data_IF_365514202945
#
_entry.id   IF_365514202945
#
_cell.length_a   1.000
_cell.length_b   1.000
_cell.length_c   1.000
_cell.angle_alpha   90.00
_cell.angle_beta   90.00
_cell.angle_gamma   90.00
#
_symmetry.space_group_name_H-M   'P 1'
#
loop_
_entity.id
_entity.type
_entity.pdbx_description
1 polymer ?
#
# COMPACT_ATOMS: atom_id res chain seq x y z
N UNK A 1 -7.46 -9.69 -23.23
CA UNK A 1 -6.84 -10.08 -22.30
C UNK A 1 -6.19 -9.27 -21.54
N UNK A 2 -6.62 -8.52 -20.42
CA UNK A 2 -5.25 -7.08 -20.03
C UNK A 2 -4.29 -8.06 -19.44
N UNK A 3 -3.32 -7.77 -19.90
CA UNK A 3 -1.98 -7.70 -20.13
C UNK A 3 -1.44 -7.08 -18.40
N UNK A 4 -1.46 -7.46 -17.38
CA UNK A 4 -0.88 -7.11 -15.90
C UNK A 4 0.49 -6.49 -16.08
N UNK A 5 0.40 -4.92 -16.64
CA UNK A 5 2.13 -4.68 -16.36
C UNK A 5 2.30 -4.66 -14.67
N UNK A 6 3.33 -5.81 -14.49
CA UNK A 6 4.03 -5.78 -13.44
C UNK A 6 5.46 -4.41 -13.37
N UNK A 7 5.43 -3.70 -12.80
CA UNK A 7 6.75 -3.07 -12.33
C UNK A 7 7.45 -2.94 -11.21
N UNK A 8 7.97 -4.00 -11.51
CA UNK A 8 9.16 -4.85 -10.36
C UNK A 8 10.28 -3.76 -9.46
N UNK A 9 9.90 -4.16 -8.73
CA UNK A 9 10.97 -3.31 -7.70
C UNK A 9 12.54 -3.35 -8.27
N UNK A 10 13.47 -2.10 -7.94
CA UNK A 10 14.44 -1.59 -8.65
C UNK A 10 15.15 -2.62 -7.78
N UNK A 11 15.74 -3.90 -8.43
CA UNK A 11 16.82 -4.75 -7.84
C UNK A 11 17.39 -4.08 -6.91
N UNK A 12 18.87 -3.21 -7.17
CA UNK A 12 19.70 -2.39 -6.65
C UNK A 12 19.23 -1.46 -5.94
N UNK A 13 17.93 -1.32 -5.23
CA UNK A 13 17.56 -0.54 -3.94
C UNK A 13 17.02 -1.48 -3.20
N UNK A 14 17.26 -3.06 -3.37
CA UNK A 14 16.59 -3.70 -2.03
C UNK A 14 17.94 -3.60 -0.96
N UNK A 15 19.24 -3.88 -1.27
CA UNK A 15 19.71 -3.54 -0.30
C UNK A 15 19.70 -2.39 0.62
N UNK A 16 19.98 -1.02 -0.23
CA UNK A 16 19.77 0.25 0.24
C UNK A 16 18.72 0.28 1.66
N UNK A 17 17.33 -0.06 1.22
CA UNK A 17 16.28 -0.21 1.79
C UNK A 17 16.32 -1.60 2.93
N UNK A 18 16.89 -2.61 2.84
CA UNK A 18 17.16 -3.61 4.05
C UNK A 18 18.14 -2.85 4.89
N UNK A 19 19.56 -1.85 4.67
CA UNK A 19 20.56 -1.60 5.11
C UNK A 19 19.74 -0.46 5.90
N UNK A 20 18.84 0.87 5.34
CA UNK A 20 18.03 1.37 6.16
C UNK A 20 16.89 1.03 7.09
N UNK A 21 16.68 -0.21 7.07
CA UNK A 21 15.86 -0.94 7.75
C UNK A 21 16.49 -1.22 9.26
N UNK A 22 17.31 -2.02 8.97
CA UNK A 22 18.29 -2.48 10.30
C UNK A 22 18.84 -1.30 10.91
N UNK A 23 18.96 0.43 10.43
CA UNK A 23 19.66 1.09 10.72
C UNK A 23 18.43 1.41 11.86
N UNK A 24 17.20 1.69 11.49
CA UNK A 24 16.04 2.39 12.06
C UNK A 24 15.46 0.93 12.92
N UNK A 25 15.64 -0.23 13.13
CA UNK A 25 15.34 -0.93 13.72
C UNK A 25 14.09 -1.30 13.15
N UNK A 26 13.71 -1.47 11.84
CA UNK A 26 12.46 -1.72 11.22
C UNK A 26 12.71 -2.83 10.66
N UNK A 27 11.43 -3.93 10.66
CA UNK A 27 11.79 -5.18 10.08
C UNK A 27 11.50 -4.93 8.25
N UNK A 28 11.82 -5.45 7.35
CA UNK A 28 11.81 -5.43 5.72
C UNK A 28 11.38 -6.95 5.53
N UNK A 29 10.18 -7.35 4.78
CA UNK A 29 9.88 -8.29 4.30
C UNK A 29 9.42 -7.80 2.36
N UNK A 30 9.13 -8.91 2.07
CA UNK A 30 8.90 -8.89 0.40
C UNK A 30 8.06 -10.06 1.04
N UNK A 31 7.48 -10.47 -0.58
CA UNK A 31 7.01 -11.62 -0.68
C UNK A 31 7.39 -12.53 -1.95
N UNK A 32 7.42 -13.69 -2.10
CA UNK A 32 7.25 -14.64 -2.55
C UNK A 32 5.79 -15.46 -3.43
N UNK A 33 6.31 -16.50 -4.25
CA UNK A 33 4.84 -17.24 -4.89
C UNK A 33 4.97 -18.04 -3.93
N UNK A 34 5.12 -18.93 -2.57
CA UNK A 34 4.84 -18.94 -1.20
C UNK A 34 4.04 -18.34 -0.23
N UNK A 35 4.26 -16.65 0.21
CA UNK A 35 3.90 -16.29 1.11
C UNK A 35 4.97 -15.00 1.74
N UNK A 36 5.00 -14.47 2.72
CA UNK A 36 6.12 -13.57 3.17
C UNK A 36 7.77 -14.57 3.03
N UNK A 37 8.25 -13.38 2.69
CA UNK A 37 10.20 -13.21 3.06
C UNK A 37 10.74 -12.68 4.30
N UNK A 38 11.35 -12.70 5.15
CA UNK A 38 11.35 -11.83 6.19
C UNK A 38 12.90 -12.23 6.66
N UNK A 39 13.91 -11.30 7.46
CA UNK A 39 15.08 -11.88 8.34
C UNK A 39 14.67 -11.80 9.68
N UNK A 40 13.66 -11.47 10.17
CA UNK A 40 12.33 -11.96 11.51
C UNK A 40 10.91 -12.19 11.06
N UNK A 41 11.11 -13.85 10.98
CA UNK A 41 9.61 -14.30 11.12
C UNK A 41 8.87 -14.28 12.71
N UNK A 42 9.51 -13.65 13.69
CA UNK A 42 8.79 -13.65 14.56
C UNK A 42 8.61 -11.84 15.03
N UNK A 43 8.98 -11.02 14.05
CA UNK A 43 8.20 -9.68 14.34
C UNK A 43 6.73 -9.60 14.73
N UNK A 44 6.38 -8.71 15.70
CA UNK A 44 5.11 -8.73 15.80
C UNK A 44 4.11 -8.65 14.36
N UNK A 45 4.35 -7.51 13.80
CA UNK A 45 3.57 -6.90 12.88
C UNK A 45 3.83 -8.11 11.18
N UNK A 46 5.53 -8.60 11.18
CA UNK A 46 5.52 -9.96 10.13
C UNK A 46 4.11 -11.07 10.50
N UNK A 47 3.77 -11.26 11.54
CA UNK A 47 2.68 -12.20 12.41
C UNK A 47 1.75 -11.64 11.79
N UNK A 48 1.32 -10.19 11.75
CA UNK A 48 -0.13 -9.81 11.57
C UNK A 48 -0.26 -9.34 9.88
N UNK A 49 0.74 -9.47 9.51
CA UNK A 49 0.71 -9.40 8.21
C UNK A 49 0.37 -10.99 7.47
N UNK A 50 0.85 -11.32 8.21
CA UNK A 50 0.68 -13.24 7.59
C UNK A 50 -1.12 -13.84 8.25
N UNK A 51 -1.31 -13.14 9.09
CA UNK A 51 -2.39 -13.26 9.58
C UNK A 51 -3.59 -13.00 8.77
N UNK A 52 -3.31 -11.22 8.30
CA UNK A 52 -4.07 -10.51 8.06
C UNK A 52 -4.41 -11.43 5.90
N UNK A 53 -3.34 -11.78 5.42
CA UNK A 53 -3.43 -12.06 3.99
C UNK A 53 -3.45 -13.68 4.20
N UNK A 54 -3.85 -14.43 5.53
CA UNK A 54 -3.59 -16.05 5.42
C UNK A 54 -1.99 -16.65 4.61
N UNK A 55 -1.24 -15.93 4.89
CA UNK A 55 -0.19 -16.55 3.86
C UNK A 55 1.16 -16.78 5.25
N UNK A 56 1.70 -18.23 4.75
CA UNK A 56 2.73 -18.42 5.40
C UNK A 56 4.03 -17.09 5.39
N UNK A 57 5.06 -17.34 6.56
CA UNK A 57 6.33 -16.64 6.86
C UNK A 57 7.61 -17.35 6.62
N UNK A 58 8.12 -17.58 5.59
CA UNK A 58 9.65 -17.47 5.38
C UNK A 58 10.97 -16.77 6.11
N UNK A 59 11.57 -17.46 7.62
CA UNK A 59 12.76 -16.33 7.72
C UNK A 59 13.69 -16.79 6.63
N UNK A 60 14.52 -15.70 6.77
CA UNK A 60 16.05 -16.25 6.05
C UNK A 60 17.13 -14.97 6.32
N UNK A 61 18.20 -15.34 6.24
CA UNK A 61 19.22 -14.70 6.73
C UNK A 61 19.78 -13.21 6.14
N UNK A 62 19.64 -13.31 4.77
CA UNK A 62 19.99 -12.10 4.47
C UNK A 62 18.83 -11.66 3.11
N UNK A 63 18.03 -10.82 3.35
CA UNK A 63 16.91 -11.04 2.40
C UNK A 63 17.23 -10.41 1.10
N UNK A 64 18.34 -9.29 0.88
CA UNK A 64 18.99 -8.89 -0.09
C UNK A 64 19.31 -10.08 -1.22
N UNK A 65 20.16 -11.16 -0.19
CA UNK A 65 21.17 -12.20 -1.30
C UNK A 65 19.84 -13.12 -1.35
N UNK A 66 18.92 -13.56 -0.84
CA UNK A 66 17.74 -14.33 -0.86
C UNK A 66 16.70 -14.01 -2.50
N UNK A 67 16.58 -12.37 -2.34
CA UNK A 67 15.43 -11.95 -3.38
C UNK A 67 16.48 -12.09 -4.82
N UNK A 68 16.30 -13.17 -5.57
CA UNK A 68 16.69 -12.90 -6.84
C UNK A 68 15.86 -13.31 -8.01
N UNK A 69 14.95 -12.68 -7.69
CA UNK A 69 13.66 -12.63 -8.98
C UNK A 69 12.82 -11.45 -8.23
N UNK A 70 12.21 -11.31 -9.19
CA UNK A 70 11.11 -9.76 -9.24
C UNK A 70 10.19 -9.73 -8.72
N UNK A 71 10.20 -8.65 -7.55
CA UNK A 71 9.25 -8.15 -6.48
C UNK A 71 8.61 -7.14 -7.17
N UNK A 72 7.56 -6.84 -6.87
CA UNK A 72 6.23 -5.25 -6.66
C UNK A 72 6.92 -4.42 -5.61
N UNK A 73 7.28 -4.73 -4.24
CA UNK A 73 7.28 -3.91 -3.48
C UNK A 73 8.09 -4.92 -2.31
N UNK A 74 8.97 -4.14 -1.04
CA UNK A 74 9.19 -4.14 0.50
C UNK A 74 7.97 -3.69 1.37
N UNK A 75 7.78 -4.10 1.72
CA UNK A 75 7.13 -3.85 2.70
C UNK A 75 8.35 -3.71 4.67
N UNK A 76 7.80 -2.50 4.89
CA UNK A 76 8.45 -2.40 6.18
C UNK A 76 7.96 -1.98 7.66
N UNK A 77 7.91 -2.84 8.57
CA UNK A 77 6.90 -3.14 9.99
C UNK A 77 8.07 -2.29 10.98
N UNK A 78 7.12 -2.06 11.77
CA UNK A 78 7.70 -1.72 13.43
C UNK A 78 6.62 -0.77 14.33
N UNK A 79 7.09 -0.59 15.54
CA UNK A 79 6.60 0.35 16.44
C UNK A 79 5.57 1.63 15.46
N UNK A 80 4.76 1.96 16.03
CA UNK A 80 3.65 2.53 15.30
C UNK A 80 4.04 3.69 15.75
N UNK A 81 4.48 4.08 16.74
CA UNK A 81 5.26 4.99 17.44
C UNK A 81 5.83 5.91 16.61
N UNK A 82 7.00 5.04 16.05
CA UNK A 82 8.19 5.20 15.37
C UNK A 82 7.90 5.50 13.83
N UNK A 83 7.19 4.79 13.19
CA UNK A 83 6.78 4.77 11.74
C UNK A 83 6.49 5.77 10.85
N UNK A 84 5.84 7.25 11.69
CA UNK A 84 5.82 8.45 11.20
C UNK A 84 7.19 9.29 10.85
N UNK A 85 7.76 8.91 11.60
CA UNK A 85 9.76 9.32 11.55
C UNK A 85 10.40 8.66 11.05
N UNK A 86 9.96 7.51 10.88
CA UNK A 86 10.59 6.42 10.17
C UNK A 86 10.44 6.76 8.43
N UNK A 87 9.42 6.88 7.97
CA UNK A 87 8.71 7.05 6.70
C UNK A 87 9.09 8.38 6.00
N UNK A 88 9.43 9.94 7.34
CA UNK A 88 10.01 10.58 6.40
C UNK A 88 11.18 10.61 6.22
N UNK A 89 11.91 10.00 7.04
CA UNK A 89 13.31 9.67 6.48
C UNK A 89 13.91 8.85 5.08
N UNK A 90 12.78 8.18 5.27
CA UNK A 90 13.05 7.22 4.07
C UNK A 90 12.56 8.12 2.94
N UNK A 91 11.59 8.84 2.87
CA UNK A 91 10.80 9.75 1.60
C UNK A 91 12.25 10.73 1.42
N UNK A 92 12.74 11.06 2.42
CA UNK A 92 14.33 11.78 2.13
C UNK A 92 15.26 11.29 1.78
N UNK A 93 15.79 10.19 2.33
CA UNK A 93 16.67 9.05 1.30
C UNK A 93 16.59 8.55 0.18
N UNK A 94 15.35 8.13 0.28
CA UNK A 94 14.63 7.67 -1.51
C UNK A 94 14.20 8.62 -2.05
N UNK A 95 14.02 9.90 -2.02
CA UNK A 95 13.43 10.98 -2.77
C UNK A 95 13.73 10.48 -4.63
N UNK A 96 12.64 10.47 -4.81
CA UNK A 96 12.90 10.62 -6.72
C UNK A 96 13.62 8.69 -7.30
N UNK A 97 13.78 8.03 -6.71
CA UNK A 97 13.65 6.84 -6.68
C UNK A 97 12.71 5.74 -6.03
N UNK A 98 12.13 5.81 -5.51
CA UNK A 98 10.74 4.79 -4.71
C UNK A 98 9.39 6.23 -4.32
N UNK A 99 8.46 5.23 -4.80
CA UNK A 99 6.72 5.46 -4.43
C UNK A 99 6.91 4.74 -2.47
N UNK A 100 7.35 6.01 -1.69
CA UNK A 100 6.84 5.44 -0.10
C UNK A 100 5.05 6.20 0.21
N UNK A 101 4.68 5.12 1.28
CA UNK A 101 3.74 5.70 2.19
C UNK A 101 3.21 4.49 3.05
N UNK A 102 2.62 5.16 3.94
CA UNK A 102 2.23 4.33 5.16
C UNK A 102 0.85 3.80 4.48
N UNK A 103 0.77 2.30 4.56
CA UNK A 103 -0.64 1.58 4.57
C UNK A 103 -1.51 1.07 5.89
N UNK A 104 -0.85 0.97 7.31
CA UNK A 104 -0.64 1.15 8.21
C UNK A 104 -0.04 1.82 9.23
N UNK A 105 -0.82 1.93 10.65
CA UNK A 105 0.16 2.55 11.43
C UNK A 105 1.82 1.87 11.96
N UNK A 106 1.34 0.83 11.42
CA UNK A 106 2.67 -0.30 11.60
C UNK A 106 3.60 -0.39 10.44
N UNK A 107 2.96 -0.03 9.00
CA UNK A 107 3.57 -0.53 7.68
C UNK A 107 3.71 0.87 6.86
N UNK A 108 5.36 0.97 6.29
CA UNK A 108 5.37 1.55 5.53
C UNK A 108 5.58 0.75 3.93
N UNK A 109 4.61 0.83 3.14
CA UNK A 109 5.32 0.28 1.76
C UNK A 109 6.11 0.68 1.10
N UNK A 110 7.09 0.27 0.38
CA UNK A 110 7.89 1.04 -0.73
C UNK A 110 7.83 0.14 -2.21
N UNK A 111 7.27 1.16 -2.86
CA UNK A 111 7.20 0.61 -3.86
C UNK A 111 8.25 1.01 -5.48
N UNK A 112 8.03 0.27 -6.36
CA UNK A 112 8.78 1.34 -7.87
C UNK A 112 8.25 2.86 -8.03
N UNK A 113 9.09 3.96 -8.12
CA UNK A 113 8.61 4.86 -8.47
C UNK A 113 7.64 5.41 -9.53
N UNK A 114 6.17 6.32 -9.02
CA UNK A 114 5.22 6.74 -9.46
C UNK A 114 4.59 5.05 -9.62
N UNK A 115 4.49 4.50 -9.13
CA UNK A 115 3.46 3.09 -8.52
C UNK A 115 2.57 3.56 -7.20
N UNK A 116 1.44 3.56 -7.46
CA UNK A 116 0.59 3.58 -6.60
C UNK A 116 -0.74 3.32 -7.27
N UNK A 117 -2.25 3.28 -6.08
CA UNK A 117 -3.47 3.43 -6.05
C UNK A 117 -3.94 4.11 -7.26
N UNK A 118 -3.66 5.84 -6.80
CA UNK A 118 -3.82 6.29 -8.30
C UNK A 118 -3.40 6.01 -9.64
N UNK A 119 -2.10 6.48 -9.79
CA UNK A 119 -1.62 5.89 -11.03
C UNK A 119 -2.04 4.37 -11.94
N UNK A 120 -2.15 3.16 -11.05
CA UNK A 120 -2.75 2.17 -11.35
C UNK A 120 -4.36 2.27 -11.84
N UNK A 121 -5.17 3.18 -11.25
CA UNK A 121 -6.41 3.29 -11.66
C UNK A 121 -6.48 4.70 -12.84
N UNK A 122 -5.35 5.23 -12.56
CA UNK A 122 -5.25 5.85 -14.32
C UNK A 122 -5.08 4.90 -15.39
N UNK A 123 -4.05 3.92 -15.21
CA UNK A 123 -4.01 3.27 -16.71
C UNK A 123 -5.19 1.91 -16.77
N UNK A 124 -5.72 2.08 -15.85
CA UNK A 124 -7.42 1.09 -16.16
C UNK A 124 -8.33 2.04 -16.45
N UNK A 125 -8.59 3.45 -16.28
CA UNK A 125 -9.63 3.97 -16.75
C UNK A 125 -9.27 4.29 -18.02
N UNK A 126 -7.94 4.99 -18.46
CA UNK A 126 -7.64 4.91 -20.14
C UNK A 126 -7.92 3.79 -20.94
N UNK A 127 -7.18 2.56 -20.20
CA UNK A 127 -7.61 1.13 -20.95
C UNK A 127 -8.69 1.28 -21.22
N UNK A 128 -9.79 1.58 -20.61
CA UNK A 128 -11.44 1.44 -20.79
C UNK A 128 -12.02 1.82 -21.47
N UNK A 129 -11.53 3.58 -21.72
CA UNK A 129 -11.95 4.84 -22.67
C UNK A 129 -12.93 5.38 -21.62
N UNK A 130 -12.31 5.37 -19.79
CA UNK A 130 -12.90 6.61 -19.02
C UNK A 130 -12.08 7.25 -18.88
N UNK A 131 -12.92 8.10 -17.58
CA UNK A 131 -11.51 9.35 -16.95
C UNK A 131 -12.23 9.17 -15.45
N UNK A 132 -11.18 10.01 -14.60
CA UNK A 132 -11.31 10.15 -13.51
C UNK A 132 -13.40 10.45 -12.83
N UNK A 133 -13.70 11.23 -13.96
CA UNK A 133 -15.15 11.63 -13.30
C UNK A 133 -15.85 10.45 -13.92
N UNK A 134 -15.86 8.88 -14.14
CA UNK A 134 -16.34 7.95 -14.13
C UNK A 134 -15.87 6.78 -12.87
N UNK A 135 -14.68 7.30 -12.11
CA UNK A 135 -14.35 6.60 -11.16
C UNK A 135 -14.86 7.18 -9.90
N UNK A 136 -15.67 6.16 -8.82
CA UNK A 136 -16.04 6.58 -7.18
C UNK A 136 -14.86 5.47 -6.89
N UNK A 137 -14.42 5.86 -6.13
CA UNK A 137 -13.40 5.36 -4.84
C UNK A 137 -13.88 5.14 -3.74
N UNK A 138 -13.39 4.43 -2.92
CA UNK A 138 -13.75 4.26 -1.86
C UNK A 138 -12.03 3.59 -0.87
N UNK A 139 -11.81 4.27 0.72
CA UNK A 139 -10.87 3.84 1.29
C UNK A 139 -10.64 4.43 2.61
N UNK A 140 -9.33 4.12 3.32
CA UNK A 140 -9.21 3.92 4.94
C UNK A 140 -7.75 4.99 4.84
N UNK A 141 -7.02 4.16 4.38
CA UNK A 141 -5.54 4.51 4.53
C UNK A 141 -4.91 5.63 3.93
N UNK A 142 -3.78 6.09 4.70
CA UNK A 142 -2.99 6.44 3.65
C UNK A 142 -2.59 6.30 2.21
N UNK A 143 -2.40 5.05 2.11
CA UNK A 143 -2.09 4.67 0.75
C UNK A 143 -3.16 4.49 0.16
N UNK A 144 -4.29 5.01 0.32
CA UNK A 144 -5.84 5.67 -0.73
C UNK A 144 -5.98 7.09 -0.63
N UNK A 145 -5.28 7.78 0.01
CA UNK A 145 -5.80 9.18 -0.34
C UNK A 145 -5.32 9.53 -1.88
N UNK A 146 -4.12 9.10 -2.42
CA UNK A 146 -4.15 9.52 -3.93
C UNK A 146 -5.13 9.36 -5.14
N UNK A 147 -5.95 7.64 -4.70
CA UNK A 147 -7.04 7.18 -5.56
C UNK A 147 -8.22 8.77 -5.31
N UNK A 148 -8.26 8.39 -3.66
CA UNK A 148 -9.66 9.76 -3.18
C UNK A 148 -9.61 10.64 -3.84
N UNK A 149 -8.40 11.50 -4.31
CA UNK A 149 -8.23 12.51 -4.63
C UNK A 149 -8.63 12.45 -6.64
N UNK A 150 -8.16 11.55 -7.04
CA UNK A 150 -8.24 10.89 -8.36
C UNK A 150 -9.99 11.08 -8.56
N UNK A 151 -10.31 10.22 -8.11
CA UNK A 151 -11.70 9.60 -8.28
C UNK A 151 -12.97 11.01 -8.57
N UNK A 152 -13.50 11.05 -9.20
CA UNK A 152 -14.83 12.01 -9.49
C UNK A 152 -15.96 11.78 -8.21
N UNK A 153 -15.71 10.70 -7.26
CA UNK A 153 -16.47 10.49 -6.34
C UNK A 153 -15.48 9.75 -5.28
N UNK A 154 -14.86 10.38 -4.51
CA UNK A 154 -13.48 9.95 -3.40
C UNK A 154 -14.73 9.68 -2.57
N UNK A 155 -14.52 8.54 -1.41
CA UNK A 155 -15.38 8.24 -0.21
C UNK A 155 -14.29 7.78 0.47
N UNK A 156 -14.83 8.47 1.59
CA UNK A 156 -13.90 8.18 3.37
C UNK A 156 -14.61 6.82 3.46
N UNK A 157 -14.13 5.82 4.08
CA UNK A 157 -14.58 5.08 4.78
C UNK A 157 -14.88 5.55 6.45
N UNK A 158 -15.85 4.81 7.82
CA UNK A 158 -15.91 5.40 8.05
C UNK A 158 -15.11 5.19 9.74
N UNK A 159 -13.99 4.16 9.16
CA UNK A 159 -12.64 3.97 10.26
C UNK A 159 -11.35 4.96 9.29
N UNK A 160 -11.63 5.78 8.39
CA UNK A 160 -10.40 6.08 7.85
C UNK A 160 -9.58 7.34 8.65
N UNK A 161 -8.38 7.35 8.48
CA UNK A 161 -7.58 8.29 8.85
C UNK A 161 -8.32 9.58 8.63
N UNK A 162 -7.71 10.53 9.54
CA UNK A 162 -8.46 12.01 9.34
C UNK A 162 -8.22 12.67 7.84
N UNK A 163 -6.95 12.71 7.77
CA UNK A 163 -6.69 12.63 6.23
C UNK A 163 -7.25 12.14 5.32
N UNK A 164 -8.09 11.22 5.21
CA UNK A 164 -8.35 10.73 3.93
C UNK A 164 -10.43 10.89 4.23
N UNK A 165 -10.65 11.27 5.43
CA UNK A 165 -12.31 11.96 5.75
C UNK A 165 -12.01 13.58 4.96
N UNK A 166 -10.27 14.30 4.88
CA UNK A 166 -10.75 15.56 4.74
C UNK A 166 -10.39 15.73 3.10
N UNK A 167 -10.33 14.69 3.13
CA UNK A 167 -9.69 14.78 1.21
C UNK A 167 -11.20 13.94 0.29
N UNK A 168 -12.16 13.65 0.98
CA UNK A 168 -13.37 13.29 0.34
C UNK A 168 -14.21 13.47 0.31
N UNK A 169 -15.40 13.73 -1.14
CA UNK A 169 -16.52 14.16 -0.82
C UNK A 169 -17.87 13.80 -0.32
N UNK A 170 -17.18 12.33 0.24
CA UNK A 170 -18.49 11.81 1.50
C UNK A 170 -18.14 10.90 2.32
N UNK A 171 -18.09 10.62 3.14
CA UNK A 171 -18.24 9.93 4.51
C UNK A 171 -19.21 8.65 4.34
N UNK A 172 -18.98 7.18 4.58
CA UNK A 172 -19.83 6.53 4.62
C UNK A 172 -19.60 5.45 5.76
N UNK A 173 -20.55 4.44 6.20
CA UNK A 173 -20.04 3.85 7.54
C UNK A 173 -19.01 3.13 7.45
N UNK A 174 -18.63 2.73 8.47
CA UNK A 174 -17.00 1.70 8.53
C UNK A 174 -16.65 0.75 7.69
N UNK A 175 -15.88 -0.16 7.68
CA UNK A 175 -16.04 -1.65 7.15
C UNK A 175 -16.64 -2.32 7.78
N UNK A 176 -17.06 -2.44 9.13
CA UNK A 176 -17.82 -3.34 9.50
C UNK A 176 -19.48 -3.07 9.63
N UNK A 177 -19.65 -2.03 9.08
CA UNK A 177 -21.26 -1.32 8.93
C UNK A 177 -21.11 -1.48 7.37
N UNK A 178 -20.64 -2.41 6.58
CA UNK A 178 -21.21 -2.06 5.11
C UNK A 178 -21.07 -1.10 4.16
N UNK A 179 -20.05 -0.17 4.61
CA UNK A 179 -19.87 1.14 4.07
C UNK A 179 -19.57 1.14 2.55
N UNK A 180 -19.03 0.23 1.82
CA UNK A 180 -18.45 0.47 0.47
C UNK A 180 -19.82 0.28 0.07
N UNK A 181 -20.71 -1.19 0.64
CA UNK A 181 -22.01 -1.34 0.23
C UNK A 181 -23.07 0.04 -0.01
N UNK A 182 -23.18 0.78 0.83
CA UNK A 182 -24.12 1.76 1.28
C UNK A 182 -23.37 3.29 0.29
N UNK A 183 -22.22 3.11 -0.04
CA UNK A 183 -21.67 4.00 -0.75
C UNK A 183 -22.08 3.85 -2.32
N UNK A 184 -21.99 2.46 -2.87
CA UNK A 184 -22.57 2.01 -3.83
C UNK A 184 -24.05 1.59 -4.00
N UNK A 185 -24.62 1.66 -3.55
CA UNK A 185 -26.33 1.75 -3.45
C UNK A 185 -26.84 3.34 -3.75
N UNK A 186 -25.83 4.36 -2.73
CA UNK A 186 -26.90 5.66 -2.49
C UNK A 186 -26.10 6.26 -4.14
N UNK A 187 -24.64 5.57 -4.90
CA UNK A 187 -24.02 6.70 -5.81
C UNK A 187 -24.28 6.06 -7.29
N UNK A 188 -24.63 4.59 -6.67
CA UNK A 188 -24.48 3.83 -8.28
C UNK A 188 -26.02 3.27 -8.76
N UNK A 189 -26.77 2.30 -7.41
CA UNK A 189 -28.16 1.76 -7.76
C UNK A 189 -29.12 2.58 -7.63
N UNK A 190 -29.01 3.86 -6.61
CA UNK A 190 -30.05 5.02 -6.42
C UNK A 190 -30.60 5.70 -7.79
N UNK A 191 -29.09 6.47 -8.59
CA UNK A 191 -29.07 7.09 -9.93
C UNK A 191 -29.63 6.77 -11.25
N UNK A 192 -29.86 5.33 -11.06
CA UNK A 192 -30.16 4.41 -12.50
C UNK A 192 -31.65 4.22 -12.44
#
# INVERSE_FOLDING_TARGET
MYKRQQHAFPADLIEPVCTFSRYWNVVPLTYDKNGIVTEDADAAYVKEEARINKIPVRQVENLPAEVTYPVNKLLLTGDPADMPHVEELMQQEFAGKLSICRSAPFFIETMPLGVGKDTSLEILLRAKGLTPANLMACGDGWNDLPMIRLAGMGVAMGNAQPPVKAAADYQTADNDHDGVGLAVEKFILEEA
#
